data_IF_859247111198
#
_entry.id   IF_859247111198
#
_cell.length_a   1.000
_cell.length_b   1.000
_cell.length_c   1.000
_cell.angle_alpha   90.00
_cell.angle_beta   90.00
_cell.angle_gamma   90.00
#
_symmetry.space_group_name_H-M   'P 1'
#
loop_
_entity.id
_entity.type
_entity.pdbx_description
1 polymer ?
#
# COMPACT_ATOMS: atom_id res chain seq x y z
N UNK A 1 6.02 -33.40 21.37
CA UNK A 1 5.74 -32.49 20.65
C UNK A 1 5.20 -32.10 20.67
N UNK A 2 5.14 -30.56 19.55
CA UNK A 2 4.97 -29.36 19.28
C UNK A 2 3.35 -29.22 18.68
N UNK A 3 2.46 -29.05 19.66
CA UNK A 3 0.93 -28.95 18.99
C UNK A 3 0.56 -27.22 19.14
N UNK A 4 -0.91 -27.13 18.14
CA UNK A 4 -1.19 -26.22 18.72
C UNK A 4 -2.54 -25.80 18.33
N UNK A 5 -3.08 -24.98 19.46
CA UNK A 5 -4.53 -24.73 18.74
C UNK A 5 -5.10 -24.32 17.25
N UNK A 6 -5.84 -24.91 16.75
CA UNK A 6 -6.63 -24.26 15.19
C UNK A 6 -7.70 -24.26 15.54
N UNK A 7 -8.30 -25.02 15.73
CA UNK A 7 -9.97 -25.39 15.41
C UNK A 7 -10.17 -25.33 14.35
N UNK A 8 -9.10 -25.68 13.23
CA UNK A 8 -9.84 -25.96 12.02
C UNK A 8 -9.71 -27.36 11.40
N UNK A 9 -10.79 -27.32 10.28
CA UNK A 9 -10.29 -28.66 9.34
C UNK A 9 -9.18 -28.79 8.30
N UNK A 10 -9.22 -29.40 7.84
CA UNK A 10 -7.86 -29.91 6.66
C UNK A 10 -8.57 -28.59 5.43
N UNK A 11 -9.59 -28.50 5.51
CA UNK A 11 -9.78 -27.32 4.34
C UNK A 11 -9.71 -26.41 4.79
N UNK A 12 -9.12 -25.93 6.23
CA UNK A 12 -9.23 -24.16 6.54
C UNK A 12 -10.53 -23.68 6.84
N UNK A 13 -11.62 -24.94 7.01
CA UNK A 13 -13.10 -24.29 8.02
C UNK A 13 -12.72 -24.19 9.19
N UNK A 14 -14.03 -24.04 9.58
CA UNK A 14 -13.87 -23.74 11.28
C UNK A 14 -14.78 -25.62 12.09
N UNK A 15 -13.41 -26.28 12.56
CA UNK A 15 -14.52 -27.83 12.66
C UNK A 15 -15.67 -27.53 14.05
N UNK A 16 -16.78 -28.25 13.67
CA UNK A 16 -17.74 -28.21 14.41
C UNK A 16 -18.00 -29.86 14.58
N UNK A 17 -18.48 -30.12 15.77
CA UNK A 17 -19.36 -31.28 16.63
C UNK A 17 -20.67 -31.26 17.00
N UNK A 18 -21.51 -32.05 15.99
CA UNK A 18 -22.96 -31.64 16.12
C UNK A 18 -23.61 -30.02 15.64
N UNK A 19 -22.53 -29.81 14.78
CA UNK A 19 -22.67 -28.15 14.63
C UNK A 19 -22.25 -26.96 15.76
N UNK A 20 -21.89 -27.48 16.58
CA UNK A 20 -21.46 -26.84 17.70
C UNK A 20 -19.75 -26.73 17.55
N UNK A 21 -19.00 -25.10 17.37
CA UNK A 21 -18.21 -24.60 17.09
C UNK A 21 -16.85 -25.47 18.10
N UNK A 22 -15.56 -26.48 17.74
CA UNK A 22 -15.19 -26.78 19.20
C UNK A 22 -13.64 -26.19 18.97
N UNK A 23 -14.05 -24.48 19.39
CA UNK A 23 -13.26 -23.82 19.64
C UNK A 23 -12.81 -22.88 20.85
N UNK A 24 -13.22 -23.48 21.84
CA UNK A 24 -13.21 -22.87 23.32
C UNK A 24 -13.90 -22.25 23.61
N UNK A 25 -15.31 -22.32 22.93
CA UNK A 25 -16.06 -20.99 22.90
C UNK A 25 -15.64 -19.80 22.35
N UNK A 26 -15.06 -19.95 21.43
CA UNK A 26 -14.78 -18.51 20.43
C UNK A 26 -13.10 -18.28 21.36
N UNK A 27 -12.52 -19.34 21.65
CA UNK A 27 -11.25 -18.90 22.38
C UNK A 27 -11.38 -18.23 23.86
N UNK A 28 -12.50 -18.13 24.22
CA UNK A 28 -12.78 -17.27 25.49
C UNK A 28 -13.05 -18.05 26.88
N UNK A 29 -12.88 -18.80 26.90
CA UNK A 29 -13.33 -20.26 27.81
C UNK A 29 -11.92 -21.26 28.38
N UNK A 30 -11.70 -21.56 28.90
CA UNK A 30 -10.91 -22.47 29.89
C UNK A 30 -11.66 -23.59 30.69
N UNK A 31 -12.46 -23.20 30.39
CA UNK A 31 -13.72 -24.37 30.93
C UNK A 31 -13.33 -25.76 30.87
N UNK A 32 -13.11 -26.79 32.05
CA UNK A 32 -13.04 -28.42 31.94
C UNK A 32 -13.61 -28.91 30.95
N UNK A 33 -15.24 -28.92 30.74
CA UNK A 33 -16.33 -29.27 29.87
C UNK A 33 -15.87 -28.68 28.72
N UNK A 34 -15.36 -27.80 27.89
CA UNK A 34 -14.95 -27.35 26.84
C UNK A 34 -13.98 -28.08 26.45
N UNK A 35 -14.15 -27.56 24.65
CA UNK A 35 -12.67 -28.64 23.76
C UNK A 35 -12.39 -27.54 22.61
N UNK A 36 -11.32 -27.22 22.87
CA UNK A 36 -10.62 -27.01 21.61
C UNK A 36 -10.08 -28.67 20.41
N UNK A 37 -9.80 -28.39 19.13
CA UNK A 37 -9.08 -29.08 17.98
C UNK A 37 -7.75 -28.17 18.06
N UNK A 38 -6.50 -29.47 17.63
CA UNK A 38 -4.91 -29.31 17.79
C UNK A 38 -4.96 -29.91 16.53
N UNK A 39 -4.06 -29.41 16.18
CA UNK A 39 -2.95 -29.72 14.96
C UNK A 39 -1.51 -30.23 15.40
N UNK A 40 -0.36 -30.37 14.52
CA UNK A 40 0.97 -31.09 15.26
C UNK A 40 1.92 -29.98 14.72
N UNK A 41 2.21 -29.34 15.51
CA UNK A 41 3.49 -28.21 15.06
C UNK A 41 4.44 -29.14 13.73
N UNK A 42 4.90 -30.17 13.76
CA UNK A 42 5.77 -30.48 13.33
C UNK A 42 5.57 -32.15 11.97
N UNK A 43 4.06 -31.46 12.38
CA UNK A 43 3.73 -31.96 10.45
C UNK A 43 3.81 -31.36 9.31
N UNK A 44 4.01 -31.61 8.25
CA UNK A 44 4.12 -30.74 7.12
C UNK A 44 3.02 -31.32 5.82
N UNK A 45 2.17 -32.55 6.78
CA UNK A 45 0.71 -32.64 5.79
C UNK A 45 -0.62 -32.08 7.03
N UNK A 46 -1.94 -32.78 6.52
CA UNK A 46 -3.13 -32.10 7.05
C UNK A 46 -3.13 -31.95 9.02
N UNK A 47 -2.56 -33.11 9.31
CA UNK A 47 -2.53 -33.10 10.85
C UNK A 47 -1.55 -31.89 11.25
N UNK A 48 -0.98 -31.00 10.51
CA UNK A 48 -1.19 -29.56 10.98
C UNK A 48 -2.34 -29.06 11.24
N UNK A 49 -3.23 -29.20 10.91
CA UNK A 49 -4.50 -28.26 11.26
C UNK A 49 -5.43 -29.43 12.24
N UNK A 50 -5.47 -30.67 12.10
CA UNK A 50 -6.14 -31.50 12.92
C UNK A 50 -5.46 -32.47 13.34
N UNK A 51 -4.59 -32.78 14.35
CA UNK A 51 -3.87 -34.24 14.62
C UNK A 51 -4.47 -35.39 15.63
N UNK A 52 -4.57 -36.20 15.18
CA UNK A 52 -5.06 -37.38 15.53
C UNK A 52 -4.18 -37.35 17.31
N UNK A 53 -4.55 -37.83 17.94
CA UNK A 53 -3.57 -38.42 19.63
C UNK A 53 -3.73 -40.10 19.19
N UNK A 54 -2.22 -40.23 19.32
CA UNK A 54 -1.84 -42.18 19.02
C UNK A 54 -3.05 -43.00 19.86
N UNK A 55 -3.64 -42.18 20.96
CA UNK A 55 -4.25 -42.83 21.78
C UNK A 55 -5.77 -42.40 21.58
N UNK A 56 -6.52 -43.35 20.87
CA UNK A 56 -8.11 -43.29 20.76
C UNK A 56 -8.27 -42.65 19.62
N UNK A 57 -7.63 -41.89 19.12
CA UNK A 57 -8.08 -41.08 17.58
C UNK A 57 -8.58 -39.28 17.98
N UNK A 58 -8.70 -39.27 19.19
CA UNK A 58 -9.11 -38.01 19.79
C UNK A 58 -8.46 -36.64 18.59
N UNK A 59 -8.95 -36.28 18.35
CA UNK A 59 -8.49 -34.76 17.67
C UNK A 59 -8.76 -33.22 18.62
N UNK A 60 -9.06 -33.69 19.82
CA UNK A 60 -9.98 -32.80 20.85
C UNK A 60 -8.82 -32.72 22.18
N UNK A 61 -8.94 -31.54 22.53
CA UNK A 61 -8.19 -31.42 24.05
C UNK A 61 -9.21 -30.43 24.84
N UNK A 62 -9.58 -30.53 26.07
CA UNK A 62 -10.18 -29.58 27.20
C UNK A 62 -9.40 -28.65 26.87
N UNK A 63 -9.96 -27.16 27.30
CA UNK A 63 -10.01 -25.98 26.92
C UNK A 63 -9.31 -25.29 28.20
N UNK A 64 -8.98 -26.38 29.47
CA UNK A 64 -8.31 -26.38 30.80
C UNK A 64 -6.94 -26.41 30.39
N UNK A 65 -6.09 -26.99 29.21
CA UNK A 65 -5.45 -27.78 29.04
C UNK A 65 -4.40 -27.29 28.08
N UNK A 66 -2.76 -27.11 28.65
CA UNK A 66 -1.87 -26.87 27.86
C UNK A 66 -0.57 -28.24 26.94
N UNK A 67 -1.28 -29.30 27.36
CA UNK A 67 -0.75 -30.24 26.80
C UNK A 67 -2.01 -31.43 26.46
N UNK A 68 -2.00 -31.91 25.45
CA UNK A 68 -2.78 -33.28 25.45
C UNK A 68 -3.35 -34.54 26.51
N UNK A 69 -4.42 -34.58 26.68
CA UNK A 69 -4.23 -35.87 27.81
C UNK A 69 -3.76 -37.17 27.26
N UNK A 70 -4.33 -37.22 25.80
CA UNK A 70 -4.09 -38.36 24.83
C UNK A 70 -2.91 -38.69 23.95
N UNK A 71 -2.09 -38.01 24.22
CA UNK A 71 -0.85 -37.80 22.90
C UNK A 71 0.55 -36.65 23.56
N UNK A 72 1.48 -36.81 23.45
CA UNK A 72 2.77 -36.12 23.65
C UNK A 72 3.04 -34.51 23.52
N UNK A 73 1.64 -34.11 22.54
CA UNK A 73 1.54 -32.48 22.40
C UNK A 73 1.03 -31.91 23.45
N UNK A 74 2.06 -30.82 23.57
CA UNK A 74 2.46 -29.48 24.33
C UNK A 74 1.33 -28.24 23.71
N UNK A 75 0.32 -27.99 23.72
CA UNK A 75 -0.23 -26.87 23.09
C UNK A 75 -0.20 -25.14 23.38
N UNK A 76 0.21 -25.15 22.44
CA UNK A 76 0.46 -23.38 21.83
C UNK A 76 -0.52 -22.93 20.87
N UNK A 77 0.31 -21.65 19.93
CA UNK A 77 -0.22 -21.13 19.05
C UNK A 77 0.59 -20.72 18.53
N UNK A 78 0.40 -20.67 17.02
CA UNK A 78 0.90 -20.44 15.40
C UNK A 78 0.70 -19.37 15.31
N UNK A 79 1.40 -18.12 15.29
CA UNK A 79 1.23 -16.46 15.09
C UNK A 79 1.71 -16.36 13.36
N UNK A 80 0.71 -15.92 12.84
CA UNK A 80 0.73 -16.02 11.50
C UNK A 80 1.13 -14.49 11.30
N UNK A 81 2.10 -14.01 10.29
CA UNK A 81 2.23 -12.60 10.01
C UNK A 81 0.87 -12.67 9.18
N UNK A 82 0.08 -11.09 9.17
CA UNK A 82 -0.93 -10.92 8.50
C UNK A 82 -0.76 -10.08 7.34
N UNK A 83 -1.12 -9.76 6.38
CA UNK A 83 -0.74 -9.04 5.06
C UNK A 83 -0.78 -7.37 5.76
N UNK A 84 0.36 -6.87 5.92
CA UNK A 84 0.13 -5.18 5.97
C UNK A 84 -0.99 -4.48 6.00
N UNK A 85 -2.04 -3.82 6.27
CA UNK A 85 -2.85 -3.26 6.20
C UNK A 85 -2.75 -2.33 5.10
N UNK A 86 -3.46 -2.36 3.87
CA UNK A 86 -3.56 -1.46 3.23
C UNK A 86 -2.56 0.12 3.53
N UNK A 87 -2.32 0.73 3.10
CA UNK A 87 -1.76 2.15 3.67
C UNK A 87 -2.86 3.72 2.61
N UNK A 88 -2.70 4.70 3.09
CA UNK A 88 -4.24 5.41 2.36
C UNK A 88 -2.81 6.44 1.17
N UNK A 89 -3.42 6.48 0.30
CA UNK A 89 -3.10 7.35 -1.03
C UNK A 89 -4.47 8.43 -0.83
N UNK A 90 -3.96 9.71 -1.28
CA UNK A 90 -4.67 10.63 -1.68
C UNK A 90 -4.23 11.79 -2.66
N UNK A 91 -5.37 12.29 -3.49
CA UNK A 91 -4.75 13.53 -4.31
C UNK A 91 -5.13 15.30 -3.45
N UNK A 92 -4.22 15.83 -3.35
CA UNK A 92 -4.93 17.30 -2.76
C UNK A 92 -6.06 17.72 -3.65
N UNK A 93 -5.65 17.41 -4.94
CA UNK A 93 -6.51 18.49 -6.28
C UNK A 93 -7.90 17.71 -5.79
N UNK A 94 -8.07 16.09 -5.48
CA UNK A 94 -9.57 15.78 -6.17
C UNK A 94 -10.59 16.26 -4.29
N UNK A 95 -9.91 17.07 -3.25
CA UNK A 95 -10.33 18.14 -2.24
C UNK A 95 -10.48 18.99 -2.39
N UNK A 96 -10.39 19.71 -3.75
CA UNK A 96 -10.01 21.32 -4.30
C UNK A 96 -8.52 22.04 -3.60
N UNK A 97 -7.77 20.96 -3.13
CA UNK A 97 -6.49 21.49 -2.51
C UNK A 97 -5.04 21.76 -3.88
N UNK A 98 -5.10 23.12 -4.14
CA UNK A 98 -3.91 23.16 -5.51
C UNK A 98 -3.35 23.94 -5.25
N UNK A 99 -1.93 23.76 -5.51
CA UNK A 99 -0.71 24.47 -5.51
C UNK A 99 -0.05 24.55 -6.62
N UNK A 100 0.85 25.85 -6.72
CA UNK A 100 1.90 25.94 -8.11
C UNK A 100 3.19 25.03 -7.53
N UNK A 101 3.96 25.15 -8.36
CA UNK A 101 5.37 24.46 -8.25
C UNK A 101 5.98 24.66 -6.97
N UNK A 102 6.17 25.68 -6.22
CA UNK A 102 6.84 26.40 -5.37
C UNK A 102 6.13 25.46 -3.70
N UNK A 103 6.68 24.31 -3.46
CA UNK A 103 6.69 23.87 -2.08
C UNK A 103 7.74 24.29 -1.47
N UNK A 104 8.23 25.40 -1.12
CA UNK A 104 9.21 25.15 -0.14
C UNK A 104 10.13 24.30 -0.36
N UNK A 105 10.55 22.80 -1.70
CA UNK A 105 11.23 22.17 -1.55
C UNK A 105 10.55 20.64 -1.47
N UNK A 106 11.23 19.58 -1.06
CA UNK A 106 10.78 18.29 -0.86
C UNK A 106 9.94 18.90 0.63
N UNK A 107 10.50 18.79 1.56
CA UNK A 107 10.14 18.67 2.83
C UNK A 107 9.31 19.48 3.23
N UNK A 108 8.68 20.88 2.19
CA UNK A 108 7.48 21.54 2.61
C UNK A 108 6.38 20.78 1.69
N UNK A 109 6.75 20.42 0.27
CA UNK A 109 5.91 19.47 -0.32
C UNK A 109 5.05 17.83 0.74
N UNK A 110 6.15 18.13 1.22
CA UNK A 110 5.70 16.60 2.51
C UNK A 110 5.12 17.48 3.76
N UNK A 111 4.86 18.50 4.36
CA UNK A 111 4.05 19.20 5.72
C UNK A 111 2.75 19.62 4.29
N UNK A 112 2.95 20.32 3.11
CA UNK A 112 1.48 20.41 2.41
C UNK A 112 0.51 18.76 2.78
N UNK A 113 1.56 17.97 2.30
CA UNK A 113 0.26 16.55 2.52
C UNK A 113 0.19 16.61 3.68
N UNK A 114 1.00 16.28 4.85
CA UNK A 114 0.55 16.27 6.53
C UNK A 114 -0.16 17.34 6.87
N UNK A 115 -0.35 18.76 6.64
CA UNK A 115 -1.75 19.88 6.71
C UNK A 115 -2.91 18.89 6.02
N UNK A 116 -3.18 18.56 4.88
CA UNK A 116 -4.27 18.09 4.27
C UNK A 116 -4.60 17.09 3.84
N UNK A 117 -4.73 16.26 5.22
CA UNK A 117 -5.09 14.75 5.19
C UNK A 117 -6.51 15.14 5.37
N UNK A 118 -7.24 14.28 4.17
CA UNK A 118 -8.34 14.01 4.37
C UNK A 118 -9.71 13.53 5.36
N UNK A 119 -10.34 14.39 6.07
CA UNK A 119 -11.52 13.80 7.22
C UNK A 119 -11.74 12.34 7.52
N UNK A 120 -11.79 11.82 6.33
CA UNK A 120 -12.37 10.25 6.34
C UNK A 120 -11.35 9.52 6.21
N UNK A 121 -10.20 9.45 6.57
CA UNK A 121 -8.90 9.22 6.54
C UNK A 121 -8.48 8.94 8.02
N UNK A 122 -8.57 8.21 9.07
CA UNK A 122 -8.69 7.41 10.27
C UNK A 122 -6.85 7.61 10.45
N UNK A 123 -7.05 8.51 11.73
CA UNK A 123 -5.54 8.73 12.43
C UNK A 123 -4.70 9.82 12.21
N UNK A 124 -3.56 9.96 12.59
CA UNK A 124 -2.33 11.20 12.37
C UNK A 124 -1.20 10.37 11.92
N UNK A 125 -1.28 9.35 10.50
CA UNK A 125 -0.37 8.85 10.34
C UNK A 125 0.18 9.99 9.57
N UNK A 126 1.89 9.19 8.81
CA UNK A 126 2.55 10.28 8.45
C UNK A 126 2.63 10.34 6.90
N UNK A 127 2.34 11.51 6.37
CA UNK A 127 1.96 11.74 4.85
C UNK A 127 2.73 11.91 3.87
N UNK A 128 3.74 11.45 2.94
CA UNK A 128 4.82 12.38 2.22
C UNK A 128 4.40 12.65 0.93
N UNK A 129 4.70 13.76 0.15
CA UNK A 129 4.57 13.96 -1.44
C UNK A 129 5.01 12.81 -2.47
N UNK A 130 4.42 12.32 -3.29
CA UNK A 130 4.83 11.35 -4.33
C UNK A 130 5.20 12.58 -5.50
N UNK A 131 6.12 13.29 -5.45
CA UNK A 131 7.31 14.13 -6.50
C UNK A 131 8.99 13.56 -6.55
N UNK A 132 9.88 13.91 -7.26
CA UNK A 132 10.89 14.08 -7.48
C UNK A 132 11.41 14.85 -7.84
N UNK A 133 12.55 15.24 -7.50
CA UNK A 133 13.78 16.20 -7.90
C UNK A 133 14.78 16.30 -8.25
N UNK A 134 15.38 14.86 -8.25
CA UNK A 134 16.55 14.11 -8.75
C UNK A 134 17.36 14.38 -8.02
N UNK A 135 17.63 14.41 -6.73
CA UNK A 135 18.46 14.75 -5.71
C UNK A 135 17.79 14.52 -4.35
N UNK A 136 17.18 15.16 -3.09
CA UNK A 136 16.60 14.93 -2.46
C UNK A 136 15.41 13.65 -2.29
N UNK A 137 14.37 13.66 -3.58
CA UNK A 137 14.21 12.95 -3.23
C UNK A 137 14.03 11.96 -5.13
N UNK A 138 14.32 10.87 -4.70
CA UNK A 138 14.69 9.86 -6.25
C UNK A 138 13.99 8.73 -6.31
N UNK A 139 13.06 8.33 -7.17
CA UNK A 139 12.56 7.02 -7.01
C UNK A 139 13.68 5.98 -7.43
N UNK A 140 13.89 5.79 -8.34
CA UNK A 140 15.08 5.16 -9.23
C UNK A 140 16.00 6.07 -10.31
N UNK A 141 16.78 5.64 -10.24
CA UNK A 141 17.71 5.82 -11.35
C UNK A 141 18.01 5.02 -12.86
N UNK A 142 17.67 3.84 -12.42
CA UNK A 142 17.39 2.66 -13.41
C UNK A 142 15.86 2.32 -14.05
N UNK A 143 14.72 1.85 -13.28
CA UNK A 143 13.76 1.68 -13.83
C UNK A 143 12.68 1.01 -12.72
N UNK A 144 11.44 0.28 -12.73
CA UNK A 144 10.64 0.70 -11.70
C UNK A 144 10.75 -0.90 -10.94
N UNK A 145 11.75 -1.45 -10.92
CA UNK A 145 11.81 -3.08 -10.86
C UNK A 145 13.08 -2.81 -9.92
N UNK A 146 14.00 -1.76 -9.85
CA UNK A 146 15.09 -1.75 -9.25
C UNK A 146 14.96 -0.58 -7.84
N UNK A 147 15.76 -0.72 -7.06
CA UNK A 147 16.01 -0.22 -6.03
C UNK A 147 17.42 1.21 -5.80
N UNK A 148 18.06 0.94 -7.24
CA UNK A 148 19.40 1.53 -7.44
C UNK A 148 19.25 3.25 -7.75
N UNK A 149 19.76 4.08 -6.55
CA UNK A 149 19.66 5.52 -6.60
C UNK A 149 18.85 5.90 -5.91
N UNK A 150 17.42 4.99 -5.27
CA UNK A 150 16.82 5.40 -5.01
C UNK A 150 17.04 6.31 -3.22
N UNK A 151 15.99 7.60 -3.22
CA UNK A 151 16.37 8.66 -2.35
C UNK A 151 15.12 8.82 -1.43
N UNK A 152 14.98 9.01 -0.08
CA UNK A 152 13.75 9.47 0.31
C UNK A 152 12.07 9.15 -0.06
N UNK A 153 12.11 7.68 -0.99
CA UNK A 153 10.96 7.61 -1.70
C UNK A 153 9.58 7.17 -0.64
N UNK A 154 8.72 7.64 -1.37
CA UNK A 154 7.25 7.42 -0.62
C UNK A 154 6.83 6.19 -0.37
N UNK A 155 6.75 5.28 -1.37
CA UNK A 155 6.20 4.11 -1.16
C UNK A 155 6.94 3.09 -0.84
N UNK A 156 6.48 2.11 -0.09
CA UNK A 156 6.74 1.10 0.52
C UNK A 156 7.16 -0.42 -0.49
N UNK A 157 7.79 -0.82 -0.49
CA UNK A 157 8.15 -2.28 -0.78
C UNK A 157 6.80 -3.36 -0.37
N UNK A 158 6.28 -3.79 -1.29
CA UNK A 158 5.20 -5.34 -1.39
C UNK A 158 3.77 -4.48 -0.69
N UNK A 159 3.68 -3.64 -0.80
CA UNK A 159 2.68 -2.60 0.24
C UNK A 159 1.60 -2.52 -1.14
N UNK A 160 0.42 -2.47 -0.52
CA UNK A 160 -1.00 -2.17 -0.91
C UNK A 160 -1.25 -1.02 -0.59
N UNK A 161 -1.62 -0.01 -1.23
CA UNK A 161 -2.18 1.42 -1.16
C UNK A 161 -3.64 1.30 -1.80
N UNK A 162 -4.80 1.87 -1.17
CA UNK A 162 -6.04 2.15 -0.55
C UNK A 162 -6.26 3.34 -1.05
N UNK A 163 -7.29 4.08 -2.07
CA UNK A 163 -7.49 5.37 -2.14
C UNK A 163 -8.57 6.23 -0.89
N UNK A 164 -8.15 7.01 0.04
CA UNK A 164 -8.57 7.46 0.63
C UNK A 164 -10.40 8.00 0.60
N UNK A 165 -10.47 8.22 -0.80
CA UNK A 165 -12.09 8.61 -0.92
C UNK A 165 -12.96 7.44 -1.08
N UNK A 166 -12.50 6.03 -1.08
CA UNK A 166 -14.01 5.21 -1.32
C UNK A 166 -13.01 4.36 -0.68
N UNK A 167 -11.81 3.62 -0.15
CA UNK A 167 -11.25 2.39 0.28
C UNK A 167 -11.00 1.65 -1.28
N UNK A 168 -10.77 2.27 -2.36
CA UNK A 168 -10.39 1.47 -3.33
C UNK A 168 -9.16 0.88 -3.44
N UNK A 169 -9.04 -0.77 -3.62
CA UNK A 169 -7.36 -0.42 -3.98
C UNK A 169 -6.83 -0.23 -5.33
N UNK A 170 -5.35 0.98 -4.82
CA UNK A 170 -5.27 1.59 -6.09
C UNK A 170 -4.04 0.56 -6.79
N UNK A 171 -2.88 0.00 -6.13
CA UNK A 171 -2.10 -0.96 -6.55
C UNK A 171 -1.77 -1.76 -5.50
N UNK A 172 -0.86 -2.63 -5.62
CA UNK A 172 0.49 -3.46 -4.97
C UNK A 172 1.50 -2.57 -5.13
N UNK A 173 2.48 -2.46 -4.99
CA UNK A 173 3.73 -2.49 -5.44
C UNK A 173 4.90 -3.33 -5.55
N UNK A 174 5.78 -3.49 -6.17
CA UNK A 174 6.79 -4.54 -6.21
C UNK A 174 7.57 -4.43 -5.61
N UNK A 175 9.03 -5.57 -4.91
CA UNK A 175 10.01 -5.47 -3.89
C UNK A 175 10.68 -3.66 -3.85
N UNK A 176 10.85 -3.03 -4.57
CA UNK A 176 11.28 -1.73 -5.22
C UNK A 176 10.24 -0.25 -4.92
N UNK A 177 9.37 -1.19 -4.05
CA UNK A 177 8.31 0.26 -3.78
C UNK A 177 7.80 0.79 -5.13
N UNK A 178 7.45 0.53 -6.33
CA UNK A 178 7.12 1.13 -7.07
C UNK A 178 6.08 -0.11 -7.95
N UNK A 179 5.66 0.23 -9.07
CA UNK A 179 4.26 -0.17 -10.41
C UNK A 179 5.06 -0.35 -11.59
N UNK A 180 4.89 -1.60 -11.93
CA UNK A 180 6.02 -1.26 -13.42
C UNK A 180 4.99 -1.56 -14.63
N UNK A 181 4.58 -0.94 -15.64
CA UNK A 181 3.96 -0.19 -16.42
C UNK A 181 4.43 -0.94 -17.61
N UNK A 182 5.27 -1.84 -17.91
CA UNK A 182 6.19 -2.19 -18.93
C UNK A 182 4.86 -3.33 -19.55
N UNK A 183 4.62 -3.46 -20.88
CA UNK A 183 4.01 -4.66 -21.29
C UNK A 183 2.40 -4.34 -21.34
N UNK A 184 2.02 -2.85 -20.61
CA UNK A 184 0.35 -2.37 -20.91
C UNK A 184 -0.04 -2.88 -19.45
N UNK A 185 0.39 -2.48 -18.58
CA UNK A 185 -0.05 -3.18 -17.67
C UNK A 185 -0.37 -2.23 -16.69
N UNK A 186 -1.75 -1.70 -15.64
CA UNK A 186 -2.51 -0.91 -15.35
C UNK A 186 -2.97 -1.05 -13.81
N UNK A 187 -2.72 0.42 -12.91
CA UNK A 187 -3.03 -0.08 -11.86
C UNK A 187 -4.15 -0.45 -11.94
N UNK A 188 -5.40 -1.00 -10.65
CA UNK A 188 -6.58 -1.68 -10.10
C UNK A 188 -7.40 -0.41 -10.22
N UNK A 189 -6.97 0.50 -9.92
CA UNK A 189 -7.47 1.78 -9.62
C UNK A 189 -6.87 2.98 -10.12
N UNK A 190 -7.67 4.11 -10.27
CA UNK A 190 -6.62 5.49 -10.33
C UNK A 190 -6.77 6.47 -8.83
N UNK A 191 -5.56 6.97 -8.54
CA UNK A 191 -5.90 7.81 -7.07
C UNK A 191 -6.99 8.53 -7.19
N UNK A 192 -7.35 8.78 -8.22
CA UNK A 192 -9.04 9.34 -7.68
C UNK A 192 -9.56 9.23 -9.01
N UNK A 193 -11.34 9.93 -8.61
CA UNK A 193 -12.09 9.80 -9.58
C UNK A 193 -12.59 10.79 -9.94
N UNK A 194 -12.19 12.18 -9.56
CA UNK A 194 -12.34 13.16 -9.76
C UNK A 194 -11.55 13.92 -10.89
N UNK A 195 -12.10 13.91 -12.43
CA UNK A 195 -11.65 14.11 -13.63
C UNK A 195 -11.31 15.33 -13.60
N UNK A 196 -11.21 16.10 -13.01
CA UNK A 196 -10.21 17.55 -13.06
C UNK A 196 -8.64 17.09 -11.95
N UNK A 197 -9.03 16.22 -11.22
CA UNK A 197 -7.40 15.99 -10.70
C UNK A 197 -5.87 15.59 -11.42
N UNK A 198 -5.11 16.47 -10.99
CA UNK A 198 -3.79 16.20 -11.46
C UNK A 198 -3.06 16.40 -10.29
N UNK A 199 -1.80 15.99 -10.54
CA UNK A 199 -0.46 16.12 -9.23
C UNK A 199 1.08 16.49 -10.24
N UNK A 200 1.21 17.26 -9.36
CA UNK A 200 3.24 17.96 -9.75
C UNK A 200 3.58 16.39 -9.36
N UNK A 201 4.71 15.70 -9.80
CA UNK A 201 5.44 14.41 -10.07
C UNK A 201 7.08 14.76 -10.43
N UNK A 202 7.04 15.46 -11.07
CA UNK A 202 9.08 15.50 -11.72
C UNK A 202 9.33 13.91 -12.38
N UNK A 203 8.76 13.22 -12.17
CA UNK A 203 8.58 11.61 -13.06
C UNK A 203 8.19 11.31 -14.58
N UNK A 204 9.24 10.23 -14.67
CA UNK A 204 8.87 9.59 -16.15
C UNK A 204 8.09 8.37 -16.32
N UNK A 205 7.70 7.79 -17.20
CA UNK A 205 6.58 6.55 -17.12
C UNK A 205 7.68 5.62 -16.87
N UNK A 206 8.57 5.36 -16.06
CA UNK A 206 9.35 4.63 -15.71
C UNK A 206 10.12 4.64 -14.54
N UNK A 207 9.38 5.64 -13.50
CA UNK A 207 9.77 5.97 -12.38
C UNK A 207 11.44 6.86 -12.00
N UNK A 208 11.98 6.86 -13.03
CA UNK A 208 12.99 8.03 -13.25
C UNK A 208 12.57 9.24 -13.29
N UNK A 209 13.21 10.12 -12.60
CA UNK A 209 13.35 11.68 -12.95
C UNK A 209 13.42 12.11 -13.86
N UNK A 210 12.38 13.04 -14.72
CA UNK A 210 12.84 13.42 -16.59
C UNK A 210 13.09 14.52 -15.92
N UNK A 211 13.75 14.92 -17.29
CA UNK A 211 14.98 15.46 -17.47
C UNK A 211 14.39 16.14 -19.33
N UNK A 212 14.73 17.56 -19.15
CA UNK A 212 14.96 18.13 -20.60
C UNK A 212 16.11 18.72 -20.79
N UNK A 213 16.89 18.34 -21.92
CA UNK A 213 18.33 18.41 -22.09
C UNK A 213 19.40 18.73 -20.80
N UNK A 214 19.30 17.22 -20.08
CA UNK A 214 20.07 16.98 -18.45
C UNK A 214 19.71 17.92 -16.97
N UNK A 215 18.48 18.65 -17.84
CA UNK A 215 17.76 19.56 -16.51
C UNK A 215 16.51 18.87 -15.88
N UNK A 216 16.60 18.36 -14.58
CA UNK A 216 15.25 17.77 -13.52
C UNK A 216 13.70 18.84 -14.12
N UNK A 217 12.63 18.62 -14.69
CA UNK A 217 11.73 18.98 -14.70
C UNK A 217 10.60 19.64 -13.21
N UNK A 218 11.32 20.24 -12.40
CA UNK A 218 10.72 20.14 -11.26
C UNK A 218 10.49 21.17 -10.06
N UNK A 219 10.55 22.19 -11.22
CA UNK A 219 10.07 23.76 -10.92
C UNK A 219 11.24 24.22 -9.58
N UNK A 220 12.59 24.02 -10.00
CA UNK A 220 13.87 24.19 -9.36
C UNK A 220 13.57 23.73 -7.84
N UNK A 221 13.34 21.79 -8.34
CA UNK A 221 13.80 21.20 -6.95
C UNK A 221 12.34 21.64 -5.92
N UNK A 222 11.44 22.26 -6.87
CA UNK A 222 9.87 22.86 -6.04
C UNK A 222 10.61 23.75 -5.26
N UNK A 223 11.02 24.97 -5.15
CA UNK A 223 11.35 26.17 -4.68
C UNK A 223 10.61 27.60 -5.66
N UNK A 224 10.59 27.23 -6.75
CA UNK A 224 10.14 28.04 -7.75
C UNK A 224 8.66 28.27 -8.01
N UNK A 225 8.20 29.24 -8.34
CA UNK A 225 7.01 29.60 -9.00
C UNK A 225 6.89 30.61 -10.42
N UNK A 226 8.15 30.36 -10.74
CA UNK A 226 8.41 30.92 -11.89
C UNK A 226 7.78 30.74 -13.19
N UNK A 227 7.18 31.83 -14.06
CA UNK A 227 6.83 32.12 -15.32
C UNK A 227 7.51 31.06 -16.42
N UNK A 228 8.81 31.39 -16.13
CA UNK A 228 9.71 30.38 -17.33
C UNK A 228 10.38 28.89 -16.91
N UNK A 229 10.07 28.38 -15.56
CA UNK A 229 10.33 27.61 -15.16
C UNK A 229 9.23 26.46 -15.13
N UNK A 230 9.39 25.67 -15.38
CA UNK A 230 8.36 24.27 -15.86
C UNK A 230 8.48 23.31 -14.76
N UNK A 231 7.18 22.65 -14.31
CA UNK A 231 7.45 21.59 -13.83
C UNK A 231 6.61 19.52 -14.52
N UNK A 232 7.32 18.83 -14.23
CA UNK A 232 6.25 17.70 -15.02
C UNK A 232 5.05 17.35 -14.12
N UNK A 233 3.85 17.10 -14.83
CA UNK A 233 2.62 16.77 -13.97
C UNK A 233 2.42 15.51 -14.62
N UNK A 234 1.39 14.72 -13.82
CA UNK A 234 0.36 13.30 -14.16
C UNK A 234 -0.92 13.58 -13.96
N UNK A 235 -1.90 12.32 -14.46
CA UNK A 235 -3.09 12.42 -14.54
C UNK A 235 -3.46 11.50 -13.41
N UNK A 236 -4.25 12.44 -12.28
CA UNK A 236 -4.67 11.57 -10.91
C UNK A 236 -5.67 10.30 -11.47
N UNK A 237 -6.50 10.36 -12.77
CA UNK A 237 -7.66 9.49 -13.08
C UNK A 237 -7.09 8.60 -13.79
N UNK A 238 -5.92 8.75 -14.65
CA UNK A 238 -5.23 7.59 -15.22
C UNK A 238 -4.79 6.06 -14.72
N UNK A 239 -5.21 5.14 -15.11
CA UNK A 239 -4.70 4.04 -14.99
C UNK A 239 -3.30 2.97 -14.96
N UNK A 240 -2.91 4.16 -16.31
CA UNK A 240 -1.43 3.53 -16.81
C UNK A 240 -0.70 4.67 -16.64
N UNK A 241 0.44 4.84 -17.18
CA UNK A 241 1.84 5.42 -16.76
C UNK A 241 1.18 7.05 -17.06
N UNK A 242 0.34 7.59 -17.72
CA UNK A 242 -0.22 8.88 -17.53
C UNK A 242 -0.24 9.50 -16.33
N UNK A 243 -0.49 8.63 -15.07
CA UNK A 243 -0.59 8.54 -13.63
C UNK A 243 1.14 8.82 -13.11
N UNK A 244 2.31 9.10 -14.07
CA UNK A 244 2.99 9.62 -13.83
C UNK A 244 3.86 11.11 -14.45
N UNK A 245 3.16 10.49 -15.67
CA UNK A 245 3.62 11.60 -16.75
C UNK A 245 2.33 12.09 -17.58
N UNK A 246 1.70 12.82 -17.61
CA UNK A 246 0.50 12.86 -18.49
C UNK A 246 0.96 13.52 -20.01
N UNK A 247 0.68 13.24 -21.05
CA UNK A 247 0.60 13.88 -22.44
C UNK A 247 -0.62 14.27 -22.80
N UNK A 248 -0.45 15.25 -22.86
CA UNK A 248 -1.79 15.94 -23.74
C UNK A 248 -2.15 15.67 -25.20
N UNK A 249 -3.75 15.14 -25.29
CA UNK A 249 -4.15 15.18 -26.42
C UNK A 249 -3.89 15.90 -27.97
N UNK A 250 -3.67 17.22 -27.43
CA UNK A 250 -2.80 18.28 -28.44
C UNK A 250 -1.34 18.90 -27.80
N UNK A 251 -0.90 17.80 -28.67
CA UNK A 251 0.91 18.32 -28.68
C UNK A 251 1.37 17.64 -28.07
N UNK A 252 1.70 17.11 -26.80
CA UNK A 252 2.42 15.74 -26.40
C UNK A 252 3.33 16.74 -25.17
N UNK A 253 2.45 17.73 -24.95
CA UNK A 253 3.07 18.62 -23.67
C UNK A 253 2.76 17.64 -22.33
N UNK A 254 4.30 17.51 -22.05
CA UNK A 254 4.08 16.88 -20.42
C UNK A 254 4.82 17.39 -19.07
N UNK A 255 4.67 18.70 -19.72
CA UNK A 255 5.17 19.81 -18.33
C UNK A 255 3.80 21.34 -17.87
N UNK A 256 3.81 21.75 -17.27
CA UNK A 256 3.57 23.06 -17.00
C UNK A 256 4.34 24.25 -16.65
N UNK A 257 3.78 25.65 -16.18
CA UNK A 257 4.25 26.31 -15.83
C UNK A 257 4.30 26.15 -14.43
N UNK A 258 5.82 26.70 -13.76
CA UNK A 258 5.65 26.44 -12.32
C UNK A 258 4.85 27.51 -11.43
N UNK A 259 4.05 28.16 -12.37
CA UNK A 259 3.37 29.45 -11.60
C UNK A 259 1.99 29.05 -11.67
N UNK A 260 1.76 27.88 -12.15
CA UNK A 260 0.47 27.52 -12.32
C UNK A 260 -0.31 26.27 -11.26
N UNK A 261 -1.61 26.61 -11.07
CA UNK A 261 -2.53 25.63 -10.37
C UNK A 261 -3.45 24.55 -11.17
N UNK A 262 -3.18 25.13 -12.48
CA UNK A 262 -3.80 24.39 -13.49
C UNK A 262 -3.68 23.99 -14.86
N UNK A 263 -3.70 23.08 -15.31
CA UNK A 263 -2.79 23.39 -16.54
C UNK A 263 -3.28 23.67 -18.01
N UNK A 264 -2.79 23.78 -18.95
CA UNK A 264 -3.61 24.62 -20.21
C UNK A 264 -3.33 23.71 -20.95
N UNK A 265 -3.03 21.80 -20.79
CA UNK A 265 -2.97 21.21 -21.26
C UNK A 265 -3.39 19.66 -20.84
N UNK A 266 -4.74 20.15 -20.76
CA UNK A 266 -5.71 18.87 -20.18
C UNK A 266 -6.92 19.87 -18.84
N UNK A 267 -7.66 19.03 -18.72
CA UNK A 267 -9.00 19.61 -17.56
C UNK A 267 -7.43 20.04 -15.89
N UNK A 268 -6.41 19.26 -15.91
CA UNK A 268 -6.25 19.19 -14.62
C UNK A 268 -5.78 20.07 -13.95
N UNK A 269 -6.17 20.56 -12.77
CA UNK A 269 -5.72 21.01 -11.61
C UNK A 269 -4.89 20.90 -10.57
N UNK A 270 -3.45 21.05 -10.57
CA UNK A 270 -2.24 20.79 -9.98
C UNK A 270 -2.21 20.65 -8.61
N UNK A 271 -2.24 19.42 -7.77
CA UNK A 271 -1.76 19.25 -6.22
C UNK A 271 -0.76 18.40 -6.11
N UNK A 272 -0.38 17.72 -5.24
CA UNK A 272 0.12 16.27 -4.49
C UNK A 272 -0.86 15.28 -4.88
N UNK A 273 0.04 14.09 -4.95
CA UNK A 273 -0.39 12.49 -4.55
C UNK A 273 -0.04 12.65 -2.61
N UNK A 274 -0.32 12.36 -2.37
CA UNK A 274 -0.15 11.82 -1.07
C UNK A 274 -0.55 10.64 -0.09
N UNK A 275 1.10 9.86 0.80
CA UNK A 275 0.98 8.77 0.52
C UNK A 275 1.78 8.46 2.12
N UNK A 276 0.46 8.03 2.64
CA UNK A 276 0.88 7.09 4.13
C UNK A 276 2.18 6.27 4.14
N UNK A 277 3.52 6.72 5.22
CA UNK A 277 4.59 6.19 5.19
C UNK A 277 4.17 5.01 6.09
#
# INVERSE_FOLDING_TARGET
>A
ESGQWTGLNSDWTTWTSGGVPMTCSSWTSSALNLFGLFGSSTSTDSEILKASASTGGNTTSSCSSTRTFYGPYNLGLVCVEQPPPPKYIFTTSSFGTVHNGNFGGISGADAFCQSHIPSNVPGTGIYKAMLVDGVNRVATTVGPNSTVGQVNWVFKPNQKYQRAEDGAIVMTTNGSGMFDFAGGARLENPFTQVKESGQWTGLNSDWTTWTSGGVPMTCSSWTSSALNLFGLFGSSTSTDSEILKASASTGGNTTSSCSSTRTFYGPYNLGLVCIEQ
#
